data_IF_437131927811
#
_entry.id   IF_437131927811
#
_cell.length_a   1.000
_cell.length_b   1.000
_cell.length_c   1.000
_cell.angle_alpha   90.00
_cell.angle_beta   90.00
_cell.angle_gamma   90.00
#
_symmetry.space_group_name_H-M   'P 1'
#
loop_
_entity.id
_entity.type
_entity.pdbx_description
1 polymer ?
#
# COMPACT_ATOMS: atom_id res chain seq x y z
N UNK A 1 -19.65 -4.73 2.54
CA UNK A 1 -18.90 -5.29 2.64
C UNK A 1 -18.84 -5.87 4.47
N UNK A 2 -18.52 -7.10 4.99
CA UNK A 2 -18.32 -7.80 6.12
C UNK A 2 -17.15 -8.09 7.05
N UNK A 3 -16.85 -7.90 7.92
CA UNK A 3 -15.09 -8.30 8.34
C UNK A 3 -14.89 -9.22 8.18
N UNK A 4 -15.86 -10.33 7.78
CA UNK A 4 -15.08 -11.70 6.93
C UNK A 4 -14.31 -11.66 5.71
N UNK A 5 -15.39 -11.01 5.51
CA UNK A 5 -14.64 -10.16 3.77
C UNK A 5 -13.08 -9.55 3.85
N UNK A 6 -13.28 -9.05 4.48
CA UNK A 6 -12.30 -7.91 4.44
C UNK A 6 -10.69 -8.67 5.17
N UNK A 7 -11.02 -9.46 5.99
CA UNK A 7 -9.98 -10.40 6.77
C UNK A 7 -9.09 -11.10 5.91
N UNK A 8 -10.30 -12.00 5.26
CA UNK A 8 -9.98 -12.80 3.73
C UNK A 8 -8.94 -12.25 3.00
N UNK A 9 -9.03 -10.69 2.76
CA UNK A 9 -7.56 -10.47 1.76
C UNK A 9 -7.11 -9.95 2.67
N UNK A 10 -6.32 -10.53 3.71
CA UNK A 10 -5.29 -10.36 4.30
C UNK A 10 -4.00 -11.47 3.78
N UNK A 11 -2.77 -10.56 3.28
CA UNK A 11 -2.10 -11.90 3.30
C UNK A 11 -0.64 -12.05 4.40
N UNK A 12 -1.46 -13.27 4.62
CA UNK A 12 -0.72 -13.65 5.96
C UNK A 12 -0.10 -14.97 5.97
N UNK A 13 0.70 -15.35 5.59
CA UNK A 13 1.07 -17.13 5.12
C UNK A 13 1.87 -17.66 6.08
N UNK A 14 2.63 -16.32 7.07
CA UNK A 14 3.41 -16.76 7.64
C UNK A 14 3.10 -16.99 9.10
N UNK A 15 2.21 -16.12 9.69
CA UNK A 15 1.44 -16.32 11.18
C UNK A 15 -0.27 -17.01 10.91
N UNK A 16 -0.84 -17.10 10.06
CA UNK A 16 -1.59 -17.46 9.54
C UNK A 16 -2.81 -16.19 10.25
N UNK A 17 -2.27 -15.18 10.88
CA UNK A 17 -3.41 -13.71 11.86
C UNK A 17 -3.99 -12.76 10.90
N UNK A 18 -5.06 -12.96 10.36
CA UNK A 18 -5.79 -11.72 9.48
C UNK A 18 -5.91 -10.90 10.73
N UNK A 19 -5.88 -9.67 9.95
CA UNK A 19 -6.25 -8.40 10.66
C UNK A 19 -6.74 -7.25 9.49
N UNK A 20 -8.08 -6.46 10.28
CA UNK A 20 -8.31 -5.80 9.08
C UNK A 20 -8.95 -4.70 10.07
N UNK A 21 -9.44 -3.28 9.37
CA UNK A 21 -9.84 -2.72 9.90
C UNK A 21 -10.36 -1.26 8.75
N UNK A 22 -11.03 -0.56 9.44
CA UNK A 22 -12.17 0.51 7.97
C UNK A 22 -11.42 1.87 8.82
N UNK A 23 -10.89 2.92 8.16
CA UNK A 23 -10.34 4.34 8.73
C UNK A 23 -11.32 5.43 8.13
N UNK A 24 -12.46 5.98 8.85
CA UNK A 24 -13.40 7.06 8.26
C UNK A 24 -12.10 8.22 8.34
N UNK A 25 -11.94 8.88 6.98
CA UNK A 25 -11.47 10.46 7.23
C UNK A 25 -12.26 11.56 7.42
N UNK A 26 -11.86 12.30 7.33
CA UNK A 26 -12.74 13.57 7.49
C UNK A 26 -13.26 14.07 6.32
N UNK A 27 -13.48 13.60 5.42
CA UNK A 27 -14.29 13.58 4.16
C UNK A 27 -15.49 12.72 4.12
N UNK A 28 -15.91 11.95 5.22
CA UNK A 28 -16.15 11.04 5.57
C UNK A 28 -16.23 9.71 4.52
N UNK A 29 -15.53 9.75 3.64
CA UNK A 29 -14.85 8.50 3.04
C UNK A 29 -14.50 7.10 3.79
N UNK A 30 -14.52 6.19 3.53
CA UNK A 30 -14.28 5.07 4.18
C UNK A 30 -12.83 4.33 3.51
N UNK A 31 -11.80 4.01 3.87
CA UNK A 31 -10.36 3.69 3.31
C UNK A 31 -10.43 2.04 3.93
N UNK A 32 -10.01 0.88 3.67
CA UNK A 32 -10.33 -0.56 4.07
C UNK A 32 -8.55 -0.99 3.42
N UNK A 33 -7.91 -1.15 5.60
CA UNK A 33 -6.58 -1.73 5.65
C UNK A 33 -7.15 -3.02 6.05
N UNK A 34 -5.66 -4.02 5.00
CA UNK A 34 -5.83 -5.21 5.90
C UNK A 34 -4.36 -5.43 5.81
N UNK A 35 -4.05 -6.49 6.82
CA UNK A 35 -2.72 -6.94 7.06
C UNK A 35 -1.90 -7.63 5.33
N UNK A 36 -0.77 -6.92 5.53
CA UNK A 36 0.35 -7.42 4.64
C UNK A 36 1.34 -7.91 4.93
N UNK A 37 1.84 -9.08 5.16
CA UNK A 37 2.58 -10.08 6.10
C UNK A 37 4.34 -9.49 4.57
N UNK A 38 5.31 -9.72 5.73
CA UNK A 38 6.65 -9.76 4.46
C UNK A 38 7.52 -10.84 5.20
N UNK A 39 8.33 -11.85 4.41
CA UNK A 39 9.04 -12.48 4.94
C UNK A 39 10.15 -12.15 5.27
N UNK A 40 10.36 -10.58 5.38
CA UNK A 40 11.12 -9.73 5.90
C UNK A 40 9.96 -8.91 7.16
N UNK A 41 10.02 -10.17 8.45
CA UNK A 41 8.91 -9.42 9.15
C UNK A 41 8.65 -8.14 9.74
N UNK A 42 9.84 -7.23 9.56
CA UNK A 42 9.71 -5.70 10.17
C UNK A 42 8.45 -4.97 9.01
N UNK A 43 9.12 -5.84 7.75
CA UNK A 43 8.04 -4.90 6.90
C UNK A 43 6.82 -5.41 6.50
N UNK A 44 6.26 -6.34 7.73
CA UNK A 44 5.27 -6.66 7.55
C UNK A 44 3.89 -4.94 7.50
N UNK A 45 3.31 -4.72 7.06
CA UNK A 45 2.17 -3.44 6.76
C UNK A 45 0.60 -4.26 7.77
N UNK A 46 0.39 -3.53 8.73
CA UNK A 46 -0.19 -3.71 9.66
C UNK A 46 -1.48 -2.87 8.80
N UNK A 47 -2.65 -3.52 8.92
CA UNK A 47 -4.24 -3.25 8.61
C UNK A 47 -4.26 -1.82 8.98
N UNK A 48 -3.94 -1.18 9.84
CA UNK A 48 -4.18 0.33 10.87
C UNK A 48 -3.06 1.31 9.80
N UNK A 49 -1.96 0.71 9.76
CA UNK A 49 -0.48 1.22 9.02
C UNK A 49 -1.38 1.41 7.17
N UNK A 50 -1.34 0.28 6.68
CA UNK A 50 -2.53 0.61 5.36
C UNK A 50 -3.68 1.38 5.31
N UNK A 51 -4.55 0.99 6.28
CA UNK A 51 -6.07 2.43 6.03
C UNK A 51 -5.41 3.51 5.95
N UNK A 52 -5.21 3.97 7.06
CA UNK A 52 -4.33 5.44 7.06
C UNK A 52 -3.28 5.93 6.25
N UNK A 53 -2.70 5.10 5.53
CA UNK A 53 -1.63 5.73 4.42
C UNK A 53 -2.22 5.58 3.18
N UNK A 54 -3.17 4.60 2.81
CA UNK A 54 -4.77 4.79 1.95
C UNK A 54 -5.36 6.26 1.78
N UNK A 55 -5.86 6.31 2.98
CA UNK A 55 -6.64 7.79 3.57
C UNK A 55 -5.76 8.96 3.54
N UNK A 56 -5.10 9.19 3.56
CA UNK A 56 -3.86 9.93 3.48
C UNK A 56 -3.55 9.92 1.84
N UNK A 57 -3.55 9.37 1.67
CA UNK A 57 -2.64 9.23 -0.01
C UNK A 57 -3.64 10.10 -0.70
N UNK A 58 -4.72 9.69 -0.62
CA UNK A 58 -6.01 10.44 -1.08
C UNK A 58 -6.45 11.77 -0.51
N UNK A 59 -5.75 12.67 0.13
CA UNK A 59 -5.71 13.38 0.51
C UNK A 59 -6.72 13.59 1.50
N UNK A 60 -6.62 12.65 2.53
CA UNK A 60 -7.91 12.89 3.67
C UNK A 60 -6.98 12.56 4.92
N UNK A 61 -8.26 13.08 5.86
CA UNK A 61 -7.14 13.52 7.17
C UNK A 61 -7.93 11.76 8.11
N UNK A 62 -7.72 10.68 8.56
CA UNK A 62 -7.84 9.85 9.33
C UNK A 62 -8.69 10.93 10.63
N UNK A 63 -10.05 10.03 10.71
CA UNK A 63 -10.70 10.65 11.85
C UNK A 63 -11.23 9.90 12.79
N UNK A 64 -11.87 8.77 12.31
CA UNK A 64 -12.39 7.26 12.91
C UNK A 64 -11.74 5.77 12.26
N UNK A 65 -11.57 4.89 13.11
CA UNK A 65 -11.68 4.02 13.02
C UNK A 65 -12.10 2.68 13.41
N UNK A 66 -12.73 2.30 12.46
CA UNK A 66 -13.80 0.87 12.65
C UNK A 66 -12.60 -0.07 13.00
N UNK A 67 -13.06 -1.08 14.09
CA UNK A 67 -12.24 -2.40 14.23
C UNK A 67 -13.52 -3.27 14.79
N UNK A 68 -12.94 -4.65 14.46
CA UNK A 68 -13.81 -5.62 15.23
C UNK A 68 -12.99 -5.92 16.57
N UNK A 69 -12.03 -5.79 17.12
CA UNK A 69 -11.60 -5.80 18.23
C UNK A 69 -10.54 -4.77 18.54
N UNK A 70 -9.45 -4.58 19.21
CA UNK A 70 -8.54 -3.56 19.40
C UNK A 70 -7.17 -4.81 19.40
N UNK A 71 -7.37 -5.56 19.50
CA UNK A 71 -5.43 -6.13 19.18
C UNK A 71 -5.25 -6.11 17.60
N UNK A 72 -4.68 -4.81 17.35
CA UNK A 72 -4.44 -4.47 15.99
C UNK A 72 -2.77 -3.85 15.75
N UNK A 73 -1.79 -3.85 15.36
CA UNK A 73 -0.75 -3.62 15.24
C UNK A 73 -0.52 -2.10 15.07
N UNK A 74 0.41 -1.51 15.63
CA UNK A 74 0.52 -0.09 15.32
C UNK A 74 -0.94 0.54 15.76
N UNK A 75 -2.27 0.18 16.71
CA UNK A 75 -3.65 0.85 16.92
C UNK A 75 -2.79 2.09 17.53
N UNK A 76 -2.05 1.99 18.22
CA UNK A 76 -2.03 3.16 19.67
C UNK A 76 -1.68 4.44 18.96
N UNK A 77 -0.09 4.18 18.30
CA UNK A 77 0.40 4.92 17.66
C UNK A 77 -0.57 6.00 16.39
N UNK A 78 -1.20 5.44 15.59
CA UNK A 78 -2.22 6.04 14.45
C UNK A 78 -3.17 6.82 14.92
N UNK A 79 -3.92 6.51 16.04
CA UNK A 79 -4.80 6.80 16.70
C UNK A 79 -4.30 7.92 17.64
N UNK A 80 -3.38 8.04 18.09
CA UNK A 80 -3.00 9.20 18.97
C UNK A 80 -2.48 10.89 17.73
N UNK A 81 -1.19 9.71 16.99
CA UNK A 81 -1.16 10.50 15.98
C UNK A 81 -2.04 11.57 15.28
N UNK A 82 -3.77 10.97 14.61
CA UNK A 82 -4.19 11.77 14.24
C UNK A 82 -5.79 11.70 14.90
N UNK A 83 -5.83 12.09 16.19
CA UNK A 83 -6.90 12.00 17.17
C UNK A 83 -7.77 11.24 16.77
N UNK A 84 -7.58 10.19 16.48
CA UNK A 84 -8.47 9.24 15.74
C UNK A 84 -9.93 8.57 16.92
N UNK A 85 -10.77 8.79 16.99
CA UNK A 85 -12.18 7.66 17.64
C UNK A 85 -11.90 6.83 17.28
N UNK A 86 -11.71 5.29 18.35
CA UNK A 86 -11.50 4.58 17.46
C UNK A 86 -13.47 3.63 18.46
N UNK A 87 -13.60 3.34 17.47
CA UNK A 87 -14.67 2.55 16.92
C UNK A 87 -15.19 1.50 17.38
N UNK A 88 -15.42 0.01 18.44
CA UNK A 88 -15.88 -1.30 18.64
C UNK A 88 -16.89 -1.99 17.80
N UNK A 89 -16.73 -2.56 16.88
CA UNK A 89 -18.50 -3.23 16.54
C UNK A 89 -17.87 -4.38 15.48
N UNK A 90 -19.33 -5.79 15.92
CA UNK A 90 -19.42 -6.52 14.87
C UNK A 90 -19.72 -6.15 13.70
N UNK A 91 -20.71 -4.93 13.45
CA UNK A 91 -21.14 -4.60 12.12
C UNK A 91 -20.40 -4.22 11.87
N UNK A 92 -19.27 -3.11 10.98
CA UNK A 92 -18.73 -2.38 9.93
C UNK A 92 -19.85 -1.54 9.12
N UNK A 93 -19.49 -0.55 9.11
CA UNK A 93 -19.83 0.35 8.16
C UNK A 93 -20.12 -0.35 7.06
N UNK A 94 -21.14 -0.03 5.70
CA UNK A 94 -20.79 -0.79 4.53
C UNK A 94 -20.19 0.36 3.73
N UNK A 95 -19.44 -0.73 3.10
CA UNK A 95 -18.61 0.46 2.00
C UNK A 95 -18.82 -0.76 1.10
N UNK A 96 -18.89 -0.55 -0.55
CA UNK A 96 -18.85 -1.46 -1.44
C UNK A 96 -17.39 -1.72 -1.99
N UNK A 97 -17.54 -2.36 -2.59
CA UNK A 97 -15.77 -3.08 -3.36
C UNK A 97 -15.48 -1.73 -4.19
N UNK A 98 -17.02 -1.48 -5.33
CA UNK A 98 -16.70 -0.33 -6.51
C UNK A 98 -15.97 1.04 -5.66
N UNK A 99 -16.38 1.33 -4.62
CA UNK A 99 -15.56 2.58 -3.84
C UNK A 99 -14.30 2.25 -3.09
N UNK A 100 -13.65 1.72 -3.56
CA UNK A 100 -12.31 1.09 -3.07
C UNK A 100 -11.30 1.45 -4.18
N UNK A 101 -10.32 2.43 -4.40
CA UNK A 101 -9.65 2.98 -4.83
C UNK A 101 -8.98 2.58 -6.31
N UNK A 102 -9.70 1.83 -6.99
CA UNK A 102 -8.86 1.40 -8.75
C UNK A 102 -9.02 2.23 -9.66
N UNK A 103 -8.52 2.45 -10.41
CA UNK A 103 -8.88 3.37 -11.35
C UNK A 103 -9.00 2.40 -12.23
N UNK A 104 -9.73 2.54 -14.04
CA UNK A 104 -10.01 1.72 -15.37
C UNK A 104 -8.18 1.50 -15.98
N UNK A 105 -8.16 0.46 -16.43
CA UNK A 105 -7.04 0.59 -17.71
C UNK A 105 -8.19 0.79 -18.60
N UNK A 106 -7.70 2.17 -19.06
CA UNK A 106 -7.64 3.34 -20.31
C UNK A 106 -6.52 3.28 -20.45
N UNK A 107 -6.34 4.01 -22.50
CA UNK A 107 -5.37 4.65 -22.96
C UNK A 107 -5.20 5.64 -22.11
N UNK A 108 -4.28 5.69 -21.63
CA UNK A 108 -3.52 7.37 -20.59
C UNK A 108 -2.00 7.16 -21.15
N UNK A 109 -1.44 8.60 -20.56
CA UNK A 109 0.21 8.60 -20.61
C UNK A 109 0.42 8.38 -19.05
N UNK A 110 1.10 6.80 -19.16
CA UNK A 110 1.45 6.69 -17.17
C UNK A 110 2.25 7.79 -16.88
N UNK A 111 3.41 8.49 -17.80
CA UNK A 111 4.02 9.44 -16.73
C UNK A 111 3.32 10.40 -16.65
N UNK A 112 2.56 10.82 -17.33
CA UNK A 112 1.68 12.32 -17.01
C UNK A 112 0.85 11.91 -15.57
N UNK A 113 0.44 10.89 -15.82
CA UNK A 113 -0.43 10.19 -14.39
C UNK A 113 0.44 10.23 -13.46
N UNK A 114 1.80 9.45 -13.62
CA UNK A 114 2.63 9.51 -12.12
C UNK A 114 2.77 11.05 -11.91
N UNK A 115 3.52 11.60 -12.74
CA UNK A 115 3.55 13.48 -12.44
C UNK A 115 2.56 14.14 -11.59
N UNK A 116 1.44 13.84 -12.26
CA UNK A 116 0.39 14.44 -11.31
C UNK A 116 -0.31 14.07 -9.86
N UNK A 117 -0.03 12.58 -9.56
CA UNK A 117 0.15 12.10 -8.32
C UNK A 117 1.37 12.81 -7.58
N UNK A 118 2.63 13.16 -7.94
CA UNK A 118 3.33 13.68 -7.06
C UNK A 118 3.07 14.87 -6.06
N UNK A 119 1.69 15.79 -6.38
CA UNK A 119 1.57 16.06 -5.69
C UNK A 119 0.41 16.05 -4.67
N UNK A 120 0.24 14.69 -4.64
CA UNK A 120 -0.47 14.17 -3.49
C UNK A 120 0.11 13.61 -2.71
N UNK A 121 1.78 13.23 -2.63
CA UNK A 121 2.53 12.37 -1.69
C UNK A 121 2.30 13.54 0.00
N UNK A 122 2.63 12.79 1.01
CA UNK A 122 2.53 13.58 1.93
C UNK A 122 4.02 13.51 2.43
N UNK A 123 4.98 14.42 2.13
CA UNK A 123 6.24 14.45 2.88
C UNK A 123 6.78 15.29 3.59
N UNK A 124 6.40 15.39 4.86
CA UNK A 124 6.55 16.57 5.83
C UNK A 124 7.83 16.54 5.97
N UNK A 125 9.00 15.14 6.19
CA UNK A 125 9.99 15.32 6.90
C UNK A 125 10.74 15.29 5.36
N UNK A 126 10.64 14.63 4.35
CA UNK A 126 11.98 14.77 3.04
C UNK A 126 11.37 15.43 2.15
N UNK A 127 10.74 15.96 1.90
CA UNK A 127 9.96 16.63 0.70
C UNK A 127 10.82 15.99 -0.59
N UNK A 128 10.20 14.28 -0.19
CA UNK A 128 10.84 13.54 -1.37
C UNK A 128 10.08 13.02 -2.13
N UNK A 129 9.06 13.61 -3.25
CA UNK A 129 7.59 12.49 -3.45
C UNK A 129 7.86 11.73 -4.36
N UNK A 130 7.31 10.14 -4.60
CA UNK A 130 7.71 9.28 -5.32
C UNK A 130 6.17 8.58 -5.73
N UNK A 131 5.77 8.38 -6.84
CA UNK A 131 4.35 7.99 -6.94
C UNK A 131 4.85 6.39 -7.78
N UNK A 132 3.54 6.15 -7.56
CA UNK A 132 3.42 4.57 -8.28
C UNK A 132 1.88 4.11 -8.83
N UNK A 133 2.00 3.31 -9.92
CA UNK A 133 0.99 2.80 -10.47
C UNK A 133 1.38 0.96 -10.31
N UNK A 134 0.62 0.65 -9.56
CA UNK A 134 -0.19 -0.79 -9.58
C UNK A 134 -0.75 -1.61 -10.77
N UNK A 135 -0.60 -2.06 -11.69
CA UNK A 135 -1.41 -2.90 -12.96
C UNK A 135 -2.00 -4.20 -12.51
N UNK A 136 -3.22 -4.59 -12.64
CA UNK A 136 -3.87 -5.85 -12.60
C UNK A 136 -4.79 -5.96 -13.81
N UNK A 137 -4.91 -6.92 -14.08
CA UNK A 137 -5.58 -7.39 -15.15
C UNK A 137 -7.44 -6.19 -15.28
N UNK A 138 -8.12 -5.71 -14.60
CA UNK A 138 -8.82 -5.36 -13.96
C UNK A 138 -8.75 -3.17 -14.30
N UNK A 139 -7.75 -3.32 -13.41
CA UNK A 139 -7.75 -1.43 -13.29
C UNK A 139 -5.91 -1.50 -13.26
N UNK A 140 -5.62 -0.08 -12.77
CA UNK A 140 -4.58 -0.37 -11.83
C UNK A 140 -4.47 0.57 -10.27
N UNK A 141 -4.02 0.94 -9.39
CA UNK A 141 -3.66 1.24 -8.00
C UNK A 141 -2.34 2.62 -7.96
N UNK A 142 -3.02 3.44 -7.59
CA UNK A 142 -2.35 4.71 -7.58
C UNK A 142 -1.51 5.00 -6.28
N UNK A 143 -0.68 4.76 -5.79
CA UNK A 143 0.30 5.19 -5.06
C UNK A 143 1.17 6.25 -5.05
N UNK A 144 0.94 7.14 -3.60
CA UNK A 144 1.79 7.96 -3.37
C UNK A 144 3.02 7.96 -2.05
N UNK A 145 3.91 8.16 -1.87
CA UNK A 145 4.28 8.31 -0.47
C UNK A 145 3.71 8.72 0.65
N UNK A 146 3.90 8.01 2.40
CA UNK A 146 3.03 9.38 2.89
C UNK A 146 4.19 8.77 3.98
N UNK A 147 4.30 10.14 4.31
CA UNK A 147 5.17 10.58 6.02
C UNK A 147 4.17 10.76 6.89
N UNK A 148 4.86 10.56 8.21
CA UNK A 148 4.37 10.60 9.50
C UNK A 148 5.29 11.22 10.91
N UNK A 149 5.03 11.09 11.62
CA UNK A 149 6.00 11.93 12.79
C UNK A 149 6.99 10.79 13.01
N UNK A 150 6.54 9.33 13.06
CA UNK A 150 7.60 8.35 13.11
C UNK A 150 8.16 7.72 11.80
N UNK A 151 9.17 8.23 11.19
CA UNK A 151 9.66 7.76 9.46
C UNK A 151 9.48 6.54 9.08
N UNK A 152 9.36 5.46 11.19
CA UNK A 152 9.70 3.98 10.17
C UNK A 152 7.59 3.30 9.97
N UNK A 153 7.14 4.53 10.45
CA UNK A 153 5.38 4.35 10.22
C UNK A 153 5.20 4.51 8.74
N UNK A 154 5.59 5.62 8.20
CA UNK A 154 5.36 6.21 6.80
C UNK A 154 6.08 4.76 5.93
N UNK A 155 5.25 4.48 4.71
CA UNK A 155 5.04 4.10 3.55
C UNK A 155 5.21 4.31 2.46
N UNK A 156 6.63 3.57 1.60
CA UNK A 156 6.58 4.32 0.11
C UNK A 156 5.08 3.98 -0.84
N UNK A 157 5.65 4.73 -2.08
CA UNK A 157 4.25 4.96 -3.08
C UNK A 157 3.38 3.17 -3.08
N UNK A 158 5.00 2.62 -3.63
CA UNK A 158 4.52 0.85 -4.44
C UNK A 158 3.36 0.49 -3.30
N UNK A 159 4.28 0.33 -1.61
CA UNK A 159 3.32 0.24 -0.20
C UNK A 159 2.06 0.71 -0.66
N UNK A 160 1.81 1.71 -0.34
CA UNK A 160 0.39 2.03 -0.61
C UNK A 160 -0.39 1.63 -1.97
N UNK A 161 0.71 1.35 -3.00
CA UNK A 161 -1.02 0.93 -4.19
C UNK A 161 -0.79 -0.19 -4.01
N UNK A 162 0.07 -1.46 -3.37
CA UNK A 162 -0.30 -2.80 -2.93
C UNK A 162 -1.18 -2.52 -1.88
N UNK A 163 -1.48 -2.12 -0.93
CA UNK A 163 -2.18 -1.73 0.60
C UNK A 163 -3.72 -1.56 -0.27
N UNK A 164 -3.85 -0.90 -1.27
CA UNK A 164 -5.23 -0.43 -1.71
C UNK A 164 -5.61 -1.83 -2.94
N UNK A 165 -4.65 -2.10 -3.35
CA UNK A 165 -5.12 -3.70 -4.34
C UNK A 165 -5.45 -4.78 -3.39
N UNK A 166 -4.70 -5.13 -2.30
CA UNK A 166 -5.01 -6.04 -1.33
C UNK A 166 -6.14 -5.45 -0.61
N UNK A 167 -6.84 -4.45 0.10
CA UNK A 167 -8.03 -3.79 0.40
C UNK A 167 -9.34 -4.17 -0.38
N UNK A 168 -8.53 -3.94 -2.27
CA UNK A 168 -9.51 -4.01 -2.80
C UNK A 168 -10.38 -5.62 -3.10
N UNK A 169 -9.09 -6.66 -2.74
CA UNK A 169 -9.03 -7.61 -2.70
C UNK A 169 -8.27 -8.23 -4.49
N UNK A 170 -7.74 -7.23 -4.86
CA UNK A 170 -7.51 -7.65 -6.18
C UNK A 170 -5.80 -8.37 -5.72
N UNK A 171 -5.45 -9.17 -5.92
CA UNK A 171 -3.70 -9.82 -6.04
C UNK A 171 -3.32 -10.25 -7.25
N UNK A 172 -3.48 -10.42 -8.66
CA UNK A 172 -3.33 -10.72 -9.53
C UNK A 172 -2.81 -9.23 -10.80
N UNK A 173 -1.56 -9.08 -10.07
CA UNK A 173 -0.94 -7.81 -10.68
C UNK A 173 -0.05 -8.60 -11.74
N UNK A 174 0.32 -6.99 -12.64
CA UNK A 174 0.48 -7.44 -13.81
C UNK A 174 2.32 -6.55 -14.05
N UNK A 175 1.86 -5.28 -13.51
CA UNK A 175 3.34 -4.19 -13.90
C UNK A 175 3.27 -3.38 -12.45
N UNK A 176 4.45 -2.97 -12.32
CA UNK A 176 4.50 -1.70 -11.85
C UNK A 176 4.39 -0.39 -12.37
N UNK A 177 4.69 0.38 -12.38
CA UNK A 177 5.29 1.92 -12.82
C UNK A 177 5.62 2.88 -11.89
N UNK A 178 6.96 3.11 -11.55
CA UNK A 178 7.31 4.60 -10.42
C UNK A 178 7.79 5.54 -10.94
N UNK A 179 7.76 6.24 -10.14
CA UNK A 179 8.27 8.01 -10.51
C UNK A 179 8.84 8.68 -9.18
N UNK A 180 9.66 9.58 -9.47
CA UNK A 180 10.00 10.70 -8.45
C UNK A 180 10.51 11.98 -9.26
N UNK A 181 10.37 12.78 -8.71
CA UNK A 181 10.94 14.46 -9.59
C UNK A 181 12.56 14.42 -8.57
N UNK A 182 12.92 13.84 -8.45
CA UNK A 182 14.34 14.09 -7.43
C UNK A 182 15.01 12.77 -7.08
N UNK A 183 16.23 13.06 -7.60
CA UNK A 183 17.04 12.07 -7.56
C UNK A 183 17.95 11.82 -9.18
N UNK A 184 18.86 11.09 -9.38
CA UNK A 184 19.43 10.38 -9.97
C UNK A 184 18.44 9.34 -10.88
N UNK A 185 18.15 8.58 -9.95
CA UNK A 185 17.53 6.68 -9.88
C UNK A 185 16.25 6.85 -9.73
N UNK A 186 14.58 6.49 -10.43
CA UNK A 186 13.64 6.81 -9.70
C UNK A 186 13.60 5.12 -9.14
N UNK A 187 14.52 5.06 -8.55
CA UNK A 187 14.66 3.73 -7.30
C UNK A 187 13.87 3.13 -6.72
N UNK A 188 13.13 2.13 -6.42
CA UNK A 188 12.20 1.69 -5.30
C UNK A 188 13.52 1.77 -4.10
N UNK A 189 12.83 2.37 -3.04
CA UNK A 189 13.82 1.74 -1.80
C UNK A 189 13.75 0.31 -1.82
N UNK A 190 15.16 -0.29 -0.68
CA UNK A 190 15.40 -1.71 -0.22
C UNK A 190 14.07 -2.32 0.47
N UNK A 191 13.13 -1.61 1.07
CA UNK A 191 11.85 -1.68 1.67
C UNK A 191 10.72 -2.36 0.82
N UNK A 192 10.61 -1.67 -0.57
CA UNK A 192 9.92 -1.77 -0.89
C UNK A 192 10.44 -2.83 -2.28
N UNK A 193 11.75 -3.23 -2.18
CA UNK A 193 12.14 -3.88 -3.28
C UNK A 193 11.67 -5.31 -3.03
N UNK A 194 11.97 -5.58 -1.42
CA UNK A 194 11.66 -6.43 -0.74
C UNK A 194 10.25 -7.32 -0.64
N UNK A 195 9.28 -6.15 -0.76
CA UNK A 195 7.75 -6.24 -0.95
C UNK A 195 7.38 -6.60 -2.48
N UNK A 196 8.15 -6.28 -3.32
CA UNK A 196 7.59 -6.29 -4.89
C UNK A 196 8.04 -7.73 -5.15
N UNK A 197 9.32 -7.94 -4.63
CA UNK A 197 9.86 -9.44 -5.00
C UNK A 197 8.83 -10.20 -4.84
N UNK A 198 8.18 -10.00 -3.60
CA UNK A 198 7.54 -10.99 -2.41
C UNK A 198 6.22 -11.39 -3.91
N UNK A 199 5.55 -9.97 -3.40
CA UNK A 199 3.80 -10.25 -4.04
C UNK A 199 3.90 -9.28 -5.29
N UNK A 200 4.75 -9.39 -6.08
CA UNK A 200 4.83 -9.31 -7.27
C UNK A 200 5.81 -10.03 -8.64
N UNK A 201 6.36 -10.97 -8.16
CA UNK A 201 7.38 -11.75 -8.70
C UNK A 201 7.56 -12.01 -10.05
N UNK A 202 8.53 -12.12 -10.97
CA UNK A 202 8.50 -11.77 -12.46
C UNK A 202 7.92 -11.01 -13.38
N UNK A 203 7.24 -10.07 -12.81
CA UNK A 203 6.98 -9.19 -13.61
C UNK A 203 7.16 -7.99 -14.16
N UNK A 204 7.04 -7.01 -14.62
CA UNK A 204 7.72 -5.87 -15.22
C UNK A 204 7.68 -4.34 -14.43
N UNK A 205 9.12 -3.98 -14.09
CA UNK A 205 8.53 -2.37 -13.58
C UNK A 205 9.16 -1.44 -14.24
N UNK A 206 8.97 -0.49 -14.29
CA UNK A 206 9.23 0.74 -14.95
C UNK A 206 9.64 1.96 -14.14
N UNK A 207 10.98 2.30 -13.79
CA UNK A 207 11.13 3.63 -13.42
C UNK A 207 11.36 4.65 -14.74
N UNK A 208 10.25 6.12 -14.34
CA UNK A 208 10.45 6.76 -14.97
C UNK A 208 11.50 7.89 -14.09
N UNK A 209 12.13 8.26 -14.59
CA UNK A 209 13.40 9.19 -14.42
C UNK A 209 13.05 10.52 -14.19
N UNK A 210 13.77 11.27 -13.59
CA UNK A 210 13.45 12.70 -13.26
C UNK A 210 13.69 13.50 -14.43
N UNK A 211 15.05 13.19 -15.09
CA UNK A 211 15.98 13.59 -16.43
C UNK A 211 14.64 13.13 -17.52
N UNK A 212 13.34 12.55 -17.60
CA UNK A 212 12.42 12.18 -18.47
C UNK A 212 13.07 10.61 -19.44
N UNK A 213 14.02 10.16 -18.96
CA UNK A 213 14.32 8.80 -19.47
C UNK A 213 13.55 7.63 -18.73
N UNK A 214 13.85 6.66 -18.94
CA UNK A 214 12.99 5.40 -18.20
C UNK A 214 14.18 4.16 -18.27
N UNK A 215 13.99 3.44 -17.40
CA UNK A 215 14.55 2.32 -17.50
C UNK A 215 13.37 1.09 -16.44
N UNK A 216 13.49 -0.26 -17.40
CA UNK A 216 12.89 -1.30 -17.52
C UNK A 216 13.55 -2.60 -16.84
N UNK A 217 12.73 -3.13 -15.71
CA UNK A 217 13.40 -4.51 -15.12
C UNK A 217 12.76 -5.46 -14.77
N UNK A 218 13.16 -6.65 -14.13
CA UNK A 218 12.30 -7.57 -13.93
C UNK A 218 12.08 -7.04 -12.32
N UNK A 219 10.94 -7.59 -11.62
CA UNK A 219 10.74 -7.46 -10.72
C UNK A 219 11.77 -8.04 -9.57
N UNK A 220 12.29 -9.36 -10.16
CA UNK A 220 13.12 -10.02 -8.90
C UNK A 220 14.80 -9.49 -9.41
N UNK A 221 14.99 -8.86 -10.55
CA UNK A 221 16.57 -8.26 -10.43
C UNK A 221 17.08 -6.76 -9.49
N UNK A 222 15.52 -6.23 -9.16
CA UNK A 222 15.73 -5.12 -8.52
C UNK A 222 16.47 -5.88 -6.71
N UNK A 223 16.18 -7.09 -6.64
CA UNK A 223 16.57 -7.45 -5.11
C UNK A 223 17.57 -8.79 -5.48
N UNK A 224 18.93 -8.85 -5.96
CA UNK A 224 19.25 -9.95 -6.51
C UNK A 224 19.74 -10.85 -5.01
N UNK A 225 19.79 -12.20 -5.34
CA UNK A 225 19.51 -13.11 -4.42
C UNK A 225 18.97 -13.19 -2.96
N UNK A 226 17.65 -12.70 -3.14
CA UNK A 226 16.52 -12.13 -2.12
C UNK A 226 16.07 -13.49 -1.49
N UNK A 227 16.09 -13.42 -0.30
CA UNK A 227 15.58 -14.69 0.70
C UNK A 227 13.91 -14.57 0.05
N UNK A 228 13.19 -15.61 0.08
CA UNK A 228 12.34 -16.12 -0.77
C UNK A 228 11.64 -16.99 -0.16
N UNK A 229 10.35 -16.80 0.13
CA UNK A 229 9.02 -17.47 1.32
C UNK A 229 9.48 -19.24 0.80
N UNK A 230 9.63 -19.78 -0.32
CA UNK A 230 9.95 -20.72 -0.71
C UNK A 230 11.13 -21.58 -0.08
N UNK A 231 11.83 -20.29 0.38
CA UNK A 231 12.77 -21.14 1.68
C UNK A 231 12.72 -21.49 3.16
N UNK A 232 11.15 -21.08 3.75
CA UNK A 232 10.83 -22.11 4.52
C UNK A 232 10.29 -23.17 4.75
N UNK A 233 10.26 -23.89 3.58
CA UNK A 233 9.76 -25.20 3.39
C UNK A 233 9.57 -25.99 4.76
N UNK A 234 8.31 -25.42 5.25
CA UNK A 234 7.21 -27.03 6.05
C UNK A 234 6.64 -27.47 5.18
N UNK A 235 7.12 -28.55 4.47
CA UNK A 235 6.26 -29.77 4.11
C UNK A 235 6.03 -30.25 6.01
N UNK A 236 4.73 -29.68 5.62
CA UNK A 236 4.25 -30.69 6.91
C UNK A 236 3.09 -32.06 6.18
#
# INVERSE_FOLDING_TARGET
MSWTSLLDRSYVPYSGNPKACLVEGTSGKIYAGVRIENISYPLTIPAVQAACSICLSEKDTPAKIYVQNRELEQLAFWTVEFHMEVIETDTPPYVDRQDLQMSPSSSFSILKELKSLLDQAVTINSNFPVSALLFTKQGYFEGVNVEVSDWTKGICAERVAISKAFAHGDTDFTKMEVHTRKGEFSSPCGACRQVIVELLPYHDVVLHHADGTLSEHITVDLLPFSFKSSALNNKK
#
